data_IF_259142368121
#
_entry.id   IF_259142368121
#
_cell.length_a   1.000
_cell.length_b   1.000
_cell.length_c   1.000
_cell.angle_alpha   90.00
_cell.angle_beta   90.00
_cell.angle_gamma   90.00
#
_symmetry.space_group_name_H-M   'P 1'
#
loop_
_entity.id
_entity.type
_entity.pdbx_description
1 polymer ?
#
# COMPACT_ATOMS: atom_id res chain seq x y z
N UNK A 1 11.78 -12.25 -7.57
CA UNK A 1 11.68 -11.92 -6.23
C UNK A 1 11.51 -10.33 -6.41
N UNK A 2 12.34 -9.70 -6.42
CA UNK A 2 12.51 -8.31 -6.15
C UNK A 2 11.28 -7.47 -6.38
N UNK A 3 10.53 -7.76 -7.72
CA UNK A 3 9.87 -6.87 -9.05
C UNK A 3 8.45 -7.48 -8.09
N UNK A 4 8.21 -8.76 -7.99
CA UNK A 4 6.81 -9.30 -7.07
C UNK A 4 6.53 -8.26 -5.30
N UNK A 5 7.97 -8.12 -4.82
CA UNK A 5 8.03 -7.27 -3.28
C UNK A 5 7.33 -5.89 -3.45
N UNK A 6 8.19 -5.42 -4.43
CA UNK A 6 7.54 -4.04 -4.88
C UNK A 6 6.61 -3.55 -5.32
N UNK A 7 6.03 -4.78 -6.03
CA UNK A 7 4.34 -5.00 -6.72
C UNK A 7 3.22 -4.79 -5.18
N UNK A 8 3.89 -5.55 -4.17
CA UNK A 8 2.82 -5.47 -3.62
C UNK A 8 3.06 -4.34 -1.86
N UNK A 9 4.19 -3.79 -2.17
CA UNK A 9 4.24 -2.82 -0.84
C UNK A 9 3.75 -1.83 -1.08
N UNK A 10 2.66 -1.34 -2.33
CA UNK A 10 2.18 -0.40 -2.04
C UNK A 10 0.57 -0.42 -1.26
N UNK A 11 -0.01 -1.85 -1.42
CA UNK A 11 -0.77 -2.25 -0.44
C UNK A 11 -0.82 -2.10 0.92
N UNK A 12 0.55 -2.27 1.78
CA UNK A 12 1.07 -1.73 3.01
C UNK A 12 1.01 -0.34 3.02
N UNK A 13 1.93 0.02 2.48
CA UNK A 13 2.31 1.69 2.56
C UNK A 13 1.38 2.34 2.06
N UNK A 14 0.61 2.64 1.49
CA UNK A 14 -0.49 3.73 1.26
C UNK A 14 -1.56 3.43 1.87
N UNK A 15 -1.88 2.07 2.44
CA UNK A 15 -3.04 2.40 3.67
C UNK A 15 -2.32 2.63 4.44
N UNK A 16 -1.19 2.26 4.97
CA UNK A 16 -1.03 2.79 6.49
C UNK A 16 -0.34 4.51 6.61
N UNK A 17 -0.29 4.83 5.54
CA UNK A 17 0.00 6.45 5.14
C UNK A 17 -1.60 6.81 5.32
N UNK A 18 -2.59 6.12 4.44
CA UNK A 18 -4.45 6.74 4.98
C UNK A 18 -4.55 6.82 6.03
N UNK A 19 -4.37 5.36 7.26
CA UNK A 19 -4.87 5.31 8.04
C UNK A 19 -3.71 6.77 9.40
N UNK A 20 -3.08 6.83 9.11
CA UNK A 20 -2.11 7.93 9.70
C UNK A 20 -2.70 9.19 9.73
N UNK A 21 -3.32 9.71 7.78
CA UNK A 21 -3.83 10.65 8.28
C UNK A 21 -4.93 11.08 8.43
N UNK A 22 -5.74 9.51 8.41
CA UNK A 22 -7.56 9.72 8.92
C UNK A 22 -7.59 9.90 10.01
N UNK A 23 -6.68 8.82 10.95
CA UNK A 23 -7.53 9.16 12.61
C UNK A 23 -7.54 10.30 13.09
N UNK A 24 -6.53 11.75 12.40
CA UNK A 24 -6.80 12.43 12.88
C UNK A 24 -7.68 13.57 12.48
N UNK A 25 -8.36 13.14 11.90
CA UNK A 25 -10.46 13.41 11.44
C UNK A 25 -10.97 12.43 12.09
N UNK A 26 -10.86 11.08 12.68
CA UNK A 26 -11.80 10.61 13.03
C UNK A 26 -13.33 10.27 12.02
N UNK A 27 -13.72 8.79 12.51
CA UNK A 27 -15.03 8.50 12.05
C UNK A 27 -15.98 8.58 13.12
N UNK A 28 -17.44 9.20 12.94
CA UNK A 28 -18.81 8.77 13.90
C UNK A 28 -18.89 7.15 13.11
N UNK A 29 -19.07 6.78 12.45
CA UNK A 29 -18.89 5.48 12.40
C UNK A 29 -18.29 4.71 12.55
N UNK A 30 -18.46 3.76 13.14
CA UNK A 30 -18.06 2.65 13.67
C UNK A 30 -17.45 1.66 12.96
N UNK A 31 -17.43 0.88 11.59
CA UNK A 31 -16.91 0.50 10.86
C UNK A 31 -15.71 1.13 10.34
N UNK A 32 -15.87 2.23 10.14
CA UNK A 32 -14.93 2.80 8.95
C UNK A 32 -14.18 3.61 10.16
N UNK A 33 -14.32 3.76 11.80
CA UNK A 33 -13.49 3.92 12.59
C UNK A 33 -11.93 2.89 12.76
N UNK A 34 -12.78 1.69 13.14
CA UNK A 34 -12.03 0.68 13.14
C UNK A 34 -11.57 0.19 11.47
N UNK A 35 -11.43 0.68 10.66
CA UNK A 35 -10.81 0.53 9.30
C UNK A 35 -9.87 1.05 9.91
N UNK A 36 -9.90 2.62 9.88
CA UNK A 36 -8.78 3.35 10.15
C UNK A 36 -7.82 3.16 10.88
N UNK A 37 -8.55 2.80 12.12
CA UNK A 37 -7.39 2.25 13.40
C UNK A 37 -6.74 0.99 13.52
N UNK A 38 -7.34 0.13 12.36
CA UNK A 38 -5.98 -1.20 11.67
C UNK A 38 -5.34 -0.64 11.10
N UNK A 39 -5.20 0.18 10.18
CA UNK A 39 -4.23 0.66 9.41
C UNK A 39 -3.28 1.80 9.78
N UNK A 40 -3.78 2.32 11.27
CA UNK A 40 -2.54 3.04 11.38
C UNK A 40 -2.15 2.62 12.56
N UNK A 41 -2.68 1.63 13.30
CA UNK A 41 -2.09 0.82 14.43
C UNK A 41 -0.76 0.26 14.36
N UNK A 42 0.07 0.27 15.74
CA UNK A 42 1.57 0.08 15.61
C UNK A 42 1.75 -1.33 14.88
N UNK A 43 1.35 -2.49 15.14
CA UNK A 43 1.33 -3.76 14.33
C UNK A 43 1.50 -3.26 12.64
N UNK A 44 0.66 -2.38 12.32
CA UNK A 44 0.34 -2.79 10.97
C UNK A 44 1.45 -1.61 10.40
N UNK A 45 2.00 -0.32 11.17
CA UNK A 45 3.23 0.15 11.06
C UNK A 45 4.34 -0.36 10.67
N UNK A 46 4.94 -1.38 11.69
CA UNK A 46 5.94 -2.50 12.24
C UNK A 46 5.70 -3.44 10.99
N UNK A 47 4.95 -3.83 10.27
CA UNK A 47 4.46 -4.75 9.47
C UNK A 47 5.15 -4.33 7.75
N UNK A 48 4.84 -2.76 7.59
CA UNK A 48 4.79 -1.82 6.62
C UNK A 48 6.48 -1.17 6.58
N UNK A 49 6.96 -1.16 7.72
CA UNK A 49 8.33 -0.89 7.81
C UNK A 49 9.36 -2.13 7.22
N UNK A 50 9.06 -3.47 7.93
CA UNK A 50 9.24 -4.95 7.56
C UNK A 50 9.84 -4.48 5.85
N UNK A 51 8.22 -4.15 5.52
CA UNK A 51 7.81 -4.90 4.14
C UNK A 51 8.83 -3.70 2.98
N UNK A 52 9.24 -2.52 3.24
CA UNK A 52 10.28 -1.59 3.44
C UNK A 52 11.40 -1.55 2.96
N UNK A 53 11.42 -2.36 4.37
CA UNK A 53 13.16 -2.98 4.40
C UNK A 53 13.71 -4.28 3.69
N UNK A 54 12.49 -4.93 3.20
CA UNK A 54 12.67 -6.01 2.26
C UNK A 54 13.21 -5.55 1.04
N UNK A 55 11.75 -4.45 0.69
CA UNK A 55 12.25 -4.28 -0.70
C UNK A 55 13.28 -3.00 -0.68
N UNK A 56 13.72 -2.72 -0.15
CA UNK A 56 14.96 -1.83 0.11
C UNK A 56 16.57 -2.92 -0.47
N UNK A 57 16.53 -3.90 0.63
CA UNK A 57 17.79 -4.77 0.28
C UNK A 57 17.72 -5.75 -0.83
N UNK A 58 16.56 -6.01 -1.19
CA UNK A 58 16.50 -6.13 -2.43
C UNK A 58 16.36 -5.50 -3.78
N UNK A 59 16.61 -4.31 -3.67
CA UNK A 59 16.96 -3.25 -4.30
C UNK A 59 18.24 -2.71 -4.77
N UNK A 60 18.94 -3.08 -3.60
CA UNK A 60 20.24 -3.00 -3.03
C UNK A 60 20.82 -3.99 -3.69
N UNK A 61 20.58 -5.31 -4.35
CA UNK A 61 21.38 -6.49 -4.88
C UNK A 61 20.80 -6.36 -6.45
N UNK A 62 19.87 -5.58 -6.41
CA UNK A 62 19.69 -5.49 -8.28
C UNK A 62 20.12 -4.77 -8.92
N UNK A 63 20.70 -5.28 -10.27
CA UNK A 63 20.95 -4.23 -11.69
C UNK A 63 20.34 -3.39 -11.57
N UNK A 64 20.91 -2.39 -12.47
CA UNK A 64 19.63 -1.30 -12.98
C UNK A 64 18.58 -1.29 -13.41
N UNK A 65 18.62 -2.66 -14.34
CA UNK A 65 17.28 -2.94 -15.49
C UNK A 65 16.01 -3.76 -14.09
N UNK A 66 16.40 -4.12 -13.59
CA UNK A 66 15.74 -5.31 -12.41
C UNK A 66 14.59 -3.95 -11.11
N UNK A 67 15.90 -3.02 -10.68
CA UNK A 67 15.82 -1.67 -9.80
C UNK A 67 14.58 -0.89 -11.28
N UNK A 68 14.54 -0.76 -12.30
CA UNK A 68 13.42 -0.32 -13.16
C UNK A 68 12.24 -0.45 -13.38
N UNK A 69 12.44 -1.96 -13.47
CA UNK A 69 11.36 -3.17 -13.24
C UNK A 69 10.38 -3.05 -12.10
N UNK A 70 10.83 -2.71 -10.81
CA UNK A 70 10.51 -2.96 -9.38
C UNK A 70 9.89 -1.77 -9.35
N UNK A 71 10.41 -0.28 -9.98
CA UNK A 71 9.72 1.03 -9.84
C UNK A 71 8.57 1.06 -10.57
N UNK A 72 8.61 -0.05 -11.65
CA UNK A 72 7.45 -0.01 -12.41
C UNK A 72 6.14 -0.49 -11.89
N UNK A 73 6.65 -1.89 -11.34
CA UNK A 73 5.83 -2.96 -10.24
C UNK A 73 5.04 -1.84 -9.07
N UNK A 74 6.00 -1.48 -8.87
CA UNK A 74 5.62 -0.19 -7.54
C UNK A 74 4.37 0.96 -8.03
N UNK A 75 5.04 1.31 -8.67
CA UNK A 75 3.98 2.42 -9.28
C UNK A 75 2.93 1.98 -9.94
N UNK A 76 2.59 0.78 -10.75
CA UNK A 76 1.29 0.27 -11.92
C UNK A 76 0.51 -0.77 -10.46
N UNK A 77 0.94 -1.39 -9.19
CA UNK A 77 0.36 -1.54 -8.13
C UNK A 77 -0.34 -0.06 -7.58
N UNK A 78 0.75 0.81 -7.38
CA UNK A 78 -0.18 2.08 -6.54
C UNK A 78 -0.91 2.69 -7.91
N UNK A 79 -1.04 2.77 -8.78
CA UNK A 79 -2.57 3.05 -10.05
C UNK A 79 -3.45 2.19 -9.87
N UNK A 80 -3.22 1.03 -9.43
CA UNK A 80 -4.42 -0.28 -8.79
C UNK A 80 -4.95 0.25 -7.75
N UNK A 81 -4.48 0.41 -6.86
CA UNK A 81 -4.88 0.96 -5.56
C UNK A 81 -5.98 2.14 -5.69
N UNK A 82 -5.60 2.91 -6.32
CA UNK A 82 -6.73 4.25 -6.76
C UNK A 82 -7.87 3.48 -7.68
N UNK A 83 -7.57 2.64 -8.55
CA UNK A 83 -8.54 2.24 -9.09
C UNK A 83 -9.43 1.17 -8.46
N UNK A 84 -8.97 0.57 -7.22
CA UNK A 84 -9.78 -0.39 -6.26
C UNK A 84 -11.08 0.69 -5.26
N UNK A 85 -10.37 1.86 -5.30
CA UNK A 85 -10.75 2.88 -4.19
C UNK A 85 -12.12 3.57 -5.04
N UNK A 86 -11.65 3.90 -6.49
CA UNK A 86 -12.53 4.21 -7.64
C UNK A 86 -13.48 3.65 -7.74
N UNK A 87 -13.57 2.18 -8.00
CA UNK A 87 -13.84 0.87 -8.64
C UNK A 87 -15.07 0.77 -7.38
N UNK A 88 -14.63 0.58 -5.95
CA UNK A 88 -15.85 0.78 -5.01
C UNK A 88 -16.69 1.81 -4.96
N UNK A 89 -16.11 2.83 -5.12
CA UNK A 89 -17.00 4.04 -4.93
C UNK A 89 -18.30 3.91 -6.15
N UNK A 90 -17.66 3.51 -7.43
CA UNK A 90 -18.69 3.59 -8.20
C UNK A 90 -19.32 2.29 -8.31
N UNK A 91 -19.07 1.21 -8.01
CA UNK A 91 -19.72 -0.09 -8.00
C UNK A 91 -19.90 -0.73 -9.38
N UNK A 92 -18.31 -0.70 -10.00
CA UNK A 92 -18.18 -1.01 -11.35
C UNK A 92 -18.75 -2.31 -11.19
N UNK A 93 -18.97 -3.05 -12.79
CA UNK A 93 -19.27 -3.88 -12.84
C UNK A 93 -19.11 -4.20 -14.13
N UNK A 94 -18.93 -5.89 -14.89
CA UNK A 94 -18.57 -5.93 -15.67
C UNK A 94 -19.45 -6.26 -16.82
N UNK A 95 -19.31 -5.19 -17.74
CA UNK A 95 -20.12 -4.95 -19.36
C UNK A 95 -19.89 -5.55 -20.23
#
# INVERSE_FOLDING_TARGET
PARAAAALLPCYWLYNEIGKKLIQLGSPIKIYQRFIETYESPDFTTATDKMIQIVDQLAETADQKEQQEMIQAFVRSSYFELHFWEMAYQRQEWS
#
